data_IF_455397713503
#
_entry.id   IF_455397713503
#
_cell.length_a   1.000
_cell.length_b   1.000
_cell.length_c   1.000
_cell.angle_alpha   90.00
_cell.angle_beta   90.00
_cell.angle_gamma   90.00
#
_symmetry.space_group_name_H-M   'P 1'
#
loop_
_entity.id
_entity.type
_entity.pdbx_description
1 polymer ?
#
# COMPACT_ATOMS: atom_id res chain seq x y z
N UNK A 1 -6.98 -23.57 46.30
CA UNK A 1 -7.75 -22.78 44.81
C UNK A 1 -6.67 -22.22 44.03
N UNK A 2 -5.51 -21.04 44.43
CA UNK A 2 -4.56 -20.57 44.51
C UNK A 2 -3.64 -21.35 43.38
N UNK A 3 -3.33 -22.77 44.01
CA UNK A 3 -1.89 -23.81 43.07
C UNK A 3 -2.70 -24.06 41.82
N UNK A 4 -4.14 -24.27 41.68
CA UNK A 4 -4.92 -24.59 40.57
C UNK A 4 -4.63 -23.70 39.37
N UNK A 5 -5.23 -22.22 40.21
CA UNK A 5 -5.35 -21.02 38.81
C UNK A 5 -3.72 -20.88 38.82
N UNK A 6 -2.93 -21.02 39.53
CA UNK A 6 -1.22 -20.72 38.53
C UNK A 6 -1.06 -21.92 38.11
N UNK A 7 -1.33 -23.28 37.96
CA UNK A 7 -1.31 -24.11 37.06
C UNK A 7 -1.65 -23.49 35.65
N UNK A 8 -3.21 -23.59 36.03
CA UNK A 8 -4.24 -22.93 34.51
C UNK A 8 -3.42 -21.95 33.81
N UNK A 9 -2.87 -20.87 34.58
CA UNK A 9 -2.20 -19.75 33.82
C UNK A 9 -0.68 -20.36 33.40
N UNK A 10 -0.11 -20.85 33.98
CA UNK A 10 1.61 -21.96 33.38
C UNK A 10 0.91 -22.28 31.95
N UNK A 11 -0.02 -23.23 32.14
CA UNK A 11 -0.65 -23.70 31.01
C UNK A 11 -0.89 -23.20 29.56
N UNK A 12 -1.44 -22.11 30.03
CA UNK A 12 -2.07 -21.19 29.31
C UNK A 12 -1.26 -20.66 28.29
N UNK A 13 0.13 -20.19 29.26
CA UNK A 13 1.22 -19.54 28.79
C UNK A 13 2.29 -20.44 27.78
N UNK A 14 2.23 -21.66 28.28
CA UNK A 14 3.06 -22.71 27.42
C UNK A 14 2.23 -22.86 26.07
N UNK A 15 1.11 -23.01 25.91
CA UNK A 15 0.45 -23.21 24.61
C UNK A 15 0.49 -22.25 24.41
N UNK A 16 0.31 -20.35 24.26
CA UNK A 16 0.45 -19.70 23.86
C UNK A 16 1.90 -19.91 23.24
N UNK A 17 2.65 -19.68 24.13
CA UNK A 17 4.64 -20.07 23.05
C UNK A 17 4.89 -20.82 22.32
N UNK A 18 3.91 -22.11 22.58
CA UNK A 18 4.00 -23.19 21.49
C UNK A 18 2.86 -23.00 20.05
N UNK A 19 1.99 -22.25 20.25
CA UNK A 19 1.44 -21.73 19.12
C UNK A 19 2.38 -20.51 18.59
N UNK A 20 2.54 -19.66 18.90
CA UNK A 20 3.61 -18.43 18.51
C UNK A 20 4.63 -19.13 18.26
N UNK A 21 5.27 -19.98 18.67
CA UNK A 21 6.73 -20.64 17.97
C UNK A 21 6.09 -21.44 16.43
N UNK A 22 5.02 -22.20 16.56
CA UNK A 22 4.70 -23.03 15.69
C UNK A 22 3.78 -21.60 14.06
N UNK A 23 3.30 -20.45 14.51
CA UNK A 23 2.82 -19.98 13.56
C UNK A 23 4.07 -18.93 13.31
N UNK A 24 4.97 -18.82 13.95
CA UNK A 24 6.00 -17.83 13.98
C UNK A 24 7.11 -18.90 12.63
N UNK A 25 7.33 -20.09 12.94
CA UNK A 25 7.54 -20.99 12.02
C UNK A 25 7.71 -20.44 10.34
N UNK A 26 8.94 -20.48 9.69
CA UNK A 26 8.58 -20.26 7.90
C UNK A 26 9.89 -21.09 7.42
N UNK A 27 10.22 -21.62 7.00
CA UNK A 27 11.25 -21.91 5.76
C UNK A 27 11.97 -20.58 5.45
N UNK A 28 12.93 -19.76 5.62
CA UNK A 28 14.13 -19.23 4.68
C UNK A 28 13.67 -18.87 4.05
N UNK A 29 13.53 -17.42 3.00
CA UNK A 29 13.36 -17.60 1.29
C UNK A 29 14.76 -18.21 1.24
N UNK A 30 14.63 -18.70 -0.41
CA UNK A 30 15.94 -18.23 -0.79
C UNK A 30 16.37 -17.01 -1.47
N UNK A 31 15.65 -16.67 -2.02
CA UNK A 31 15.80 -15.18 -2.23
C UNK A 31 15.18 -13.97 -2.36
N UNK A 32 15.58 -12.89 -2.40
CA UNK A 32 14.66 -11.72 -1.81
C UNK A 32 14.38 -10.66 -2.85
N UNK A 33 13.34 -10.51 -3.36
CA UNK A 33 13.15 -9.24 -4.68
C UNK A 33 13.10 -7.77 -3.70
N UNK A 34 13.77 -6.93 -4.40
CA UNK A 34 13.67 -5.90 -3.71
C UNK A 34 13.14 -5.05 -4.92
N UNK A 35 12.17 -3.95 -4.34
CA UNK A 35 11.41 -2.75 -5.23
C UNK A 35 11.49 -1.72 -4.56
N UNK A 36 11.00 -0.53 -5.76
CA UNK A 36 11.10 0.95 -5.06
C UNK A 36 9.18 1.18 -4.97
N UNK A 37 9.15 2.26 -4.45
CA UNK A 37 7.73 3.05 -4.50
C UNK A 37 8.10 4.10 -5.01
N UNK A 38 7.86 4.45 -5.84
CA UNK A 38 8.04 6.19 -6.28
C UNK A 38 6.64 6.54 -7.18
N UNK A 39 6.87 8.01 -6.06
CA UNK A 39 5.50 9.13 -6.25
C UNK A 39 6.47 10.30 -6.89
N UNK A 40 5.61 10.82 -8.25
CA UNK A 40 5.77 11.95 -8.70
C UNK A 40 4.83 12.87 -8.15
N UNK A 41 4.13 12.78 -7.07
CA UNK A 41 3.47 13.57 -6.55
C UNK A 41 4.31 14.34 -5.78
N UNK A 42 4.61 13.08 -4.70
CA UNK A 42 6.02 13.24 -3.41
C UNK A 42 7.41 13.99 -4.03
N UNK A 43 7.70 13.81 -5.20
CA UNK A 43 8.87 14.23 -5.90
C UNK A 43 8.53 15.57 -6.05
N UNK A 44 7.25 16.10 -6.66
CA UNK A 44 7.04 17.87 -6.37
C UNK A 44 7.26 18.15 -5.43
N UNK A 45 6.60 17.49 -4.51
CA UNK A 45 6.57 18.07 -2.72
C UNK A 45 7.77 18.71 -2.40
N UNK A 46 8.76 17.52 -2.63
CA UNK A 46 10.06 17.82 -1.94
C UNK A 46 10.52 18.48 -3.41
N UNK A 47 9.98 19.31 -4.02
CA UNK A 47 11.01 19.97 -5.13
C UNK A 47 11.74 19.26 -6.14
N UNK A 48 11.97 18.32 -5.96
CA UNK A 48 12.82 17.65 -6.93
C UNK A 48 12.31 17.32 -8.36
N UNK A 49 13.04 17.48 -9.42
CA UNK A 49 13.28 16.97 -10.77
C UNK A 49 12.69 15.90 -11.07
N UNK A 50 11.68 15.15 -10.39
CA UNK A 50 10.84 13.52 -10.71
C UNK A 50 11.59 13.19 -11.89
N UNK A 51 11.56 13.29 -12.85
CA UNK A 51 12.33 12.85 -14.21
C UNK A 51 13.51 12.78 -13.70
N UNK A 52 14.43 13.29 -13.46
CA UNK A 52 16.11 13.05 -13.29
C UNK A 52 15.93 11.95 -12.32
N UNK A 53 14.91 11.96 -11.12
CA UNK A 53 14.91 10.95 -9.96
C UNK A 53 14.88 9.80 -10.26
N UNK A 54 13.46 9.56 -11.04
CA UNK A 54 13.24 8.54 -11.71
C UNK A 54 14.11 7.71 -12.81
N UNK A 55 14.93 8.39 -13.13
CA UNK A 55 15.57 8.56 -14.05
C UNK A 55 17.01 7.66 -13.46
N UNK A 56 17.30 8.16 -12.22
CA UNK A 56 18.67 8.08 -12.09
C UNK A 56 18.14 6.36 -10.82
N UNK A 57 16.91 6.35 -10.47
CA UNK A 57 16.44 5.01 -9.94
C UNK A 57 16.47 3.60 -11.02
N UNK A 58 16.15 3.98 -11.99
CA UNK A 58 16.16 3.03 -13.42
C UNK A 58 17.49 2.96 -13.88
N UNK A 59 18.40 4.09 -14.16
CA UNK A 59 19.51 3.86 -14.69
C UNK A 59 20.55 3.28 -14.24
N UNK A 60 20.89 3.87 -13.04
CA UNK A 60 22.28 4.33 -12.04
C UNK A 60 21.62 3.38 -11.05
N UNK A 61 20.87 2.94 -10.60
CA UNK A 61 20.50 2.12 -9.33
C UNK A 61 19.96 0.66 -9.65
N UNK A 62 19.20 0.64 -11.41
CA UNK A 62 19.23 -0.46 -11.73
C UNK A 62 17.48 -1.24 -11.10
N UNK A 63 16.88 -0.70 -11.08
CA UNK A 63 15.62 -0.96 -10.21
C UNK A 63 14.73 -1.47 -10.94
N UNK A 64 13.92 -3.42 -10.77
CA UNK A 64 13.17 -3.98 -12.00
C UNK A 64 12.00 -3.64 -11.36
N UNK A 65 11.35 -4.15 -9.76
CA UNK A 65 10.16 -3.92 -9.67
C UNK A 65 9.57 -3.04 -9.01
N UNK A 66 8.33 -2.27 -9.24
CA UNK A 66 8.14 -0.81 -8.90
C UNK A 66 7.07 -0.48 -8.50
N UNK A 67 6.77 -0.18 -7.87
CA UNK A 67 4.85 0.40 -6.86
C UNK A 67 4.63 1.64 -7.61
N UNK A 68 4.17 1.69 -8.85
CA UNK A 68 4.05 3.21 -9.34
C UNK A 68 2.46 3.61 -8.69
N UNK A 69 1.79 5.00 -8.66
CA UNK A 69 0.45 4.91 -8.38
C UNK A 69 0.41 6.35 -9.62
N UNK A 70 -0.96 5.78 -10.41
CA UNK A 70 -2.06 6.96 -10.71
C UNK A 70 -2.79 7.94 -10.63
N UNK A 71 -2.03 8.79 -9.43
CA UNK A 71 -2.47 9.77 -9.01
C UNK A 71 -3.70 10.56 -9.59
N UNK A 72 -5.07 10.03 -9.11
CA UNK A 72 -6.61 10.70 -9.84
C UNK A 72 -6.03 12.55 -10.09
N UNK A 73 -5.51 13.52 -9.55
CA UNK A 73 -5.24 14.76 -9.57
C UNK A 73 -4.33 14.90 -10.80
N UNK A 74 -3.16 13.63 -11.27
CA UNK A 74 -2.66 14.10 -12.14
C UNK A 74 -2.61 13.54 -13.23
N UNK A 75 -3.89 12.41 -13.22
CA UNK A 75 -4.39 11.66 -14.38
C UNK A 75 -5.34 12.49 -15.04
N UNK A 76 -6.35 13.44 -13.88
CA UNK A 76 -7.72 14.00 -14.33
C UNK A 76 -7.51 15.63 -13.75
N UNK A 77 -6.45 16.26 -13.87
CA UNK A 77 -6.08 17.62 -13.47
C UNK A 77 -8.06 18.33 -13.43
N UNK A 78 -8.52 18.15 -14.73
CA UNK A 78 -9.68 19.28 -15.10
C UNK A 78 -10.72 17.76 -15.17
N UNK A 79 -12.25 18.12 -15.16
CA UNK A 79 -12.76 16.99 -15.30
C UNK A 79 -13.24 16.45 -16.78
N UNK A 80 -12.93 15.66 -17.20
CA UNK A 80 -13.28 15.17 -17.90
C UNK A 80 -11.80 14.76 -19.14
N UNK A 81 -10.82 16.05 -18.71
CA UNK A 81 -9.88 15.37 -19.47
C UNK A 81 -8.80 14.72 -18.92
N UNK A 82 -8.55 13.60 -19.53
CA UNK A 82 -7.36 12.57 -18.94
C UNK A 82 -6.11 12.84 -19.84
N UNK A 83 -5.30 12.68 -18.83
CA UNK A 83 -3.43 12.76 -19.15
C UNK A 83 -2.54 12.00 -18.75
N UNK A 84 -2.08 11.35 -19.53
CA UNK A 84 -1.06 9.86 -19.23
C UNK A 84 0.10 10.33 -19.26
N UNK A 85 0.59 11.18 -20.02
CA UNK A 85 1.97 11.23 -20.36
C UNK A 85 3.41 11.09 -19.31
N UNK A 86 3.18 11.14 -17.80
CA UNK A 86 4.45 10.98 -16.65
C UNK A 86 3.84 9.43 -16.81
N UNK A 87 3.19 9.25 -16.30
CA UNK A 87 3.07 7.21 -16.03
C UNK A 87 2.91 6.91 -17.64
N UNK A 88 2.84 7.17 -18.59
CA UNK A 88 3.08 6.48 -20.06
C UNK A 88 4.69 6.27 -20.09
N UNK A 89 5.85 7.09 -19.98
CA UNK A 89 6.58 7.62 -19.73
C UNK A 89 7.58 6.63 -18.40
N UNK A 90 6.94 6.64 -17.18
CA UNK A 90 7.00 6.01 -16.12
C UNK A 90 7.23 4.17 -16.97
N UNK A 91 5.80 3.78 -17.61
CA UNK A 91 5.19 2.34 -17.68
C UNK A 91 6.55 1.97 -18.61
N UNK A 92 6.99 2.72 -19.63
CA UNK A 92 7.22 2.58 -21.08
C UNK A 92 9.21 2.39 -20.74
N UNK A 93 9.45 3.45 -20.11
CA UNK A 93 10.77 3.29 -19.15
C UNK A 93 11.35 1.76 -18.32
N UNK A 94 10.54 1.55 -17.42
CA UNK A 94 10.39 0.30 -16.51
C UNK A 94 10.58 -0.82 -17.62
N UNK A 95 9.21 -0.82 -18.79
CA UNK A 95 9.45 -1.76 -19.79
C UNK A 95 10.75 -2.53 -20.73
N UNK A 96 11.18 -0.66 -21.19
CA UNK A 96 12.53 -0.83 -21.74
C UNK A 96 13.66 -1.83 -21.00
N UNK A 97 13.86 -1.36 -19.64
CA UNK A 97 14.60 -2.12 -18.59
C UNK A 97 14.19 -3.72 -18.10
N UNK A 98 12.93 -4.03 -18.80
CA UNK A 98 12.51 -5.51 -18.54
C UNK A 98 12.37 -5.47 -17.24
N UNK A 99 11.64 -4.27 -16.35
CA UNK A 99 11.08 -4.60 -14.97
C UNK A 99 9.86 -4.55 -14.83
N UNK A 100 9.11 -4.75 -13.22
CA UNK A 100 7.24 -4.58 -13.86
C UNK A 100 6.98 -3.65 -12.51
N UNK A 101 5.77 -3.54 -12.57
CA UNK A 101 5.12 -2.91 -11.70
C UNK A 101 3.94 -3.09 -11.06
N UNK A 102 3.22 -2.78 -10.04
CA UNK A 102 2.50 -2.94 -9.23
C UNK A 102 1.56 -1.18 -9.02
N UNK A 103 0.66 -1.35 -9.99
CA UNK A 103 0.11 -0.33 -10.12
C UNK A 103 -1.02 0.10 -9.50
N UNK A 104 -0.88 1.71 -8.63
CA UNK A 104 -1.67 1.68 -7.90
C UNK A 104 -2.67 2.73 -8.43
N UNK A 105 -3.68 2.42 -8.00
CA UNK A 105 -5.13 2.94 -9.10
C UNK A 105 -6.18 3.09 -7.31
N UNK A 106 -6.97 4.43 -7.48
CA UNK A 106 -8.17 4.85 -6.73
C UNK A 106 -7.75 5.95 -6.02
N UNK A 107 -8.73 6.79 -5.04
CA UNK A 107 -8.69 7.74 -4.36
C UNK A 107 -7.05 8.22 -3.52
N UNK A 108 -6.90 7.03 -2.92
CA UNK A 108 -6.06 7.05 -1.75
C UNK A 108 -4.89 6.17 -2.03
N UNK A 109 -4.12 7.02 -2.29
CA UNK A 109 -2.60 6.26 -2.79
C UNK A 109 -1.84 6.57 -2.15
N UNK A 110 -0.19 5.49 -1.94
CA UNK A 110 1.12 5.86 -1.33
C UNK A 110 1.99 7.38 -1.82
N UNK A 111 2.16 8.20 -0.48
CA UNK A 111 2.37 9.35 -0.99
C UNK A 111 1.42 9.75 0.21
N UNK A 112 2.14 11.03 0.98
CA UNK A 112 1.37 11.73 2.04
C UNK A 112 0.79 12.67 1.17
N UNK A 113 -0.82 13.33 1.89
CA UNK A 113 -1.61 12.63 3.03
C UNK A 113 -2.89 11.73 2.26
N UNK A 114 -2.22 10.91 1.05
CA UNK A 114 -2.70 9.71 1.13
C UNK A 114 -4.17 9.92 -0.01
N UNK A 115 -4.77 10.97 0.29
CA UNK A 115 -6.05 10.83 -0.36
C UNK A 115 -5.92 11.79 -1.53
N UNK A 116 -5.74 11.40 -2.09
CA UNK A 116 -5.55 12.33 -3.87
C UNK A 116 -6.78 12.52 -4.38
N UNK A 117 -7.35 13.80 -4.24
CA UNK A 117 -8.99 14.37 -4.75
C UNK A 117 -8.21 15.76 -5.94
N UNK A 118 -9.05 15.37 -7.44
CA UNK A 118 -8.68 16.59 -7.73
C UNK A 118 -9.25 17.94 -7.26
N UNK A 119 -8.45 18.86 -7.63
CA UNK A 119 -9.69 20.12 -6.91
C UNK A 119 -11.18 20.54 -7.69
N UNK A 120 -11.47 20.05 -8.74
CA UNK A 120 -12.67 19.94 -9.27
C UNK A 120 -13.94 19.09 -8.63
N UNK A 121 -13.02 17.83 -7.74
CA UNK A 121 -14.08 16.98 -7.48
C UNK A 121 -14.03 16.80 -5.72
N UNK A 122 -13.49 17.72 -4.90
CA UNK A 122 -13.38 18.30 -3.73
C UNK A 122 -14.57 18.32 -3.45
N UNK A 123 -15.42 19.32 -3.91
CA UNK A 123 -16.75 20.15 -3.44
C UNK A 123 -17.79 19.33 -3.96
N UNK A 124 -17.43 17.96 -4.42
CA UNK A 124 -18.89 16.49 -4.70
C UNK A 124 -19.51 16.19 -3.41
N UNK A 125 -20.73 15.75 -3.28
CA UNK A 125 -21.18 14.70 -2.70
C UNK A 125 -20.30 13.53 -2.77
N UNK A 126 -20.15 12.54 -1.70
CA UNK A 126 -19.73 11.67 -1.67
C UNK A 126 -20.07 10.19 -2.88
N UNK A 127 -21.23 10.48 -2.80
CA UNK A 127 -22.26 9.44 -4.07
C UNK A 127 -21.52 9.99 -5.53
N UNK A 128 -21.48 11.49 -5.23
CA UNK A 128 -20.90 11.71 -6.88
C UNK A 128 -19.37 11.47 -6.74
N UNK A 129 -18.18 12.00 -5.85
CA UNK A 129 -17.35 11.23 -6.20
C UNK A 129 -16.51 10.07 -6.19
N UNK A 130 -17.90 8.71 -5.86
CA UNK A 130 -17.98 7.53 -6.06
C UNK A 130 -17.78 7.58 -7.65
N UNK A 131 -18.72 7.65 -8.25
CA UNK A 131 -18.72 7.82 -9.55
C UNK A 131 -18.19 8.48 -11.00
N UNK A 132 -17.44 9.20 -10.68
CA UNK A 132 -15.72 10.20 -10.91
C UNK A 132 -14.60 9.28 -10.63
N UNK A 133 -14.72 8.67 -9.31
CA UNK A 133 -13.74 7.43 -8.89
C UNK A 133 -13.52 5.98 -10.19
N UNK A 134 -14.57 6.02 -10.29
CA UNK A 134 -15.07 4.53 -10.74
C UNK A 134 -14.57 4.91 -12.23
N UNK A 135 -15.59 6.16 -12.67
CA UNK A 135 -14.99 6.59 -14.14
C UNK A 135 -13.47 6.36 -13.96
N UNK A 136 -12.35 7.53 -13.48
CA UNK A 136 -11.05 7.90 -13.37
C UNK A 136 -9.99 5.78 -13.48
N UNK A 137 -11.08 4.93 -12.53
CA UNK A 137 -9.95 3.67 -12.67
C UNK A 137 -10.63 2.84 -13.90
N UNK A 138 -11.51 3.28 -14.40
CA UNK A 138 -12.39 2.72 -16.16
C UNK A 138 -10.89 3.13 -16.70
N UNK A 139 -10.88 4.75 -16.96
CA UNK A 139 -9.94 4.58 -17.95
C UNK A 139 -8.59 4.62 -17.43
N UNK A 140 -7.81 4.70 -16.46
CA UNK A 140 -6.44 4.05 -16.32
C UNK A 140 -6.26 2.42 -16.45
N UNK A 141 -7.50 2.11 -15.81
CA UNK A 141 -7.45 0.01 -16.49
C UNK A 141 -7.18 -0.16 -17.70
N UNK A 142 -8.57 0.30 -18.43
CA UNK A 142 -8.34 0.31 -20.30
C UNK A 142 -7.63 0.84 -20.90
N UNK A 143 -6.57 1.68 -20.26
CA UNK A 143 -5.37 2.43 -20.89
C UNK A 143 -4.52 1.45 -20.74
N UNK A 144 -4.17 0.34 -19.67
CA UNK A 144 -3.03 -0.59 -18.95
C UNK A 144 -3.19 -1.77 -18.98
N UNK A 145 -4.17 -2.35 -18.86
CA UNK A 145 -4.61 -3.56 -18.94
C UNK A 145 -3.60 -4.84 -20.05
N UNK A 146 -3.53 -3.83 -21.18
CA UNK A 146 -2.41 -4.92 -22.40
C UNK A 146 -0.90 -4.33 -21.81
N UNK A 147 -0.37 -3.44 -20.82
CA UNK A 147 1.08 -3.28 -20.94
C UNK A 147 1.35 -4.98 -19.83
N UNK A 148 2.64 -5.54 -20.59
CA UNK A 148 3.03 -6.69 -19.64
C UNK A 148 3.82 -5.95 -18.90
N UNK A 149 4.59 -5.09 -18.79
CA UNK A 149 5.27 -4.74 -17.12
C UNK A 149 4.16 -4.62 -16.26
N UNK A 150 3.00 -4.23 -16.39
CA UNK A 150 1.91 -4.53 -14.97
C UNK A 150 1.60 -5.42 -14.99
N UNK A 151 2.36 -5.58 -13.71
CA UNK A 151 2.10 -7.43 -12.71
C UNK A 151 0.74 -7.31 -12.17
N UNK A 152 0.92 -6.30 -11.64
CA UNK A 152 -0.71 -6.28 -10.43
C UNK A 152 -1.16 -4.94 -10.35
N UNK A 153 -2.50 -5.05 -10.13
CA UNK A 153 -3.39 -3.41 -9.98
C UNK A 153 -3.28 -3.73 -8.43
N UNK A 154 -2.97 -2.58 -7.65
CA UNK A 154 -3.04 -2.38 -6.37
C UNK A 154 -4.44 -1.62 -6.01
N UNK A 155 -5.51 -2.03 -5.96
CA UNK A 155 -6.47 -0.96 -5.55
C UNK A 155 -6.75 0.05 -3.99
N UNK A 156 -6.54 0.89 -4.01
CA UNK A 156 -6.22 2.16 -3.21
C UNK A 156 -5.16 1.62 -1.81
N UNK A 157 -5.00 2.48 -0.68
CA UNK A 157 -3.83 2.38 -0.43
C UNK A 157 -4.34 2.31 1.13
N UNK A 158 -3.61 1.06 1.74
CA UNK A 158 -4.41 0.26 3.23
C UNK A 158 -5.89 1.37 3.76
N UNK A 159 -6.88 1.08 2.85
CA UNK A 159 -8.06 1.16 3.11
C UNK A 159 -8.34 1.29 4.22
N UNK A 160 -7.97 0.14 5.18
CA UNK A 160 -8.78 -0.55 6.74
C UNK A 160 -7.99 0.05 7.67
N UNK A 161 -7.37 1.59 7.24
CA UNK A 161 -6.15 2.29 8.42
C UNK A 161 -7.19 3.27 8.31
N UNK A 162 -7.88 3.03 9.96
CA UNK A 162 -8.72 4.20 10.02
C UNK A 162 -7.53 5.66 10.72
N UNK A 163 -6.69 5.17 11.21
CA UNK A 163 -5.78 6.06 12.06
C UNK A 163 -5.22 6.94 10.52
N UNK A 164 -5.08 8.30 11.16
CA UNK A 164 -4.60 9.20 10.10
C UNK A 164 -5.44 9.22 9.20
N UNK A 165 -5.65 8.51 8.74
CA UNK A 165 -6.44 8.72 7.07
C UNK A 165 -7.67 9.55 6.99
N UNK A 166 -8.81 8.87 8.35
CA UNK A 166 -9.78 9.75 8.77
C UNK A 166 -9.85 10.90 8.19
N UNK A 167 -8.93 11.93 9.10
CA UNK A 167 -8.80 13.45 8.89
C UNK A 167 -8.87 13.87 7.21
N UNK A 168 -8.54 13.34 6.61
CA UNK A 168 -8.10 13.48 5.39
C UNK A 168 -9.05 12.96 3.92
N UNK A 169 -8.73 11.38 4.53
CA UNK A 169 -10.04 10.75 3.59
C UNK A 169 -11.39 10.36 3.60
N UNK A 170 -11.56 10.87 5.29
CA UNK A 170 -13.02 10.58 5.70
C UNK A 170 -13.62 9.10 5.92
N UNK A 171 -14.55 8.70 6.56
CA UNK A 171 -14.80 7.22 6.82
C UNK A 171 -14.68 6.02 5.73
N UNK A 172 -14.02 5.05 6.04
CA UNK A 172 -13.94 3.92 4.88
C UNK A 172 -15.35 3.35 4.57
N UNK A 173 -15.35 3.64 3.26
CA UNK A 173 -16.81 2.83 2.88
C UNK A 173 -16.36 1.11 1.99
N UNK A 174 -16.98 0.89 2.74
CA UNK A 174 -16.12 -0.91 2.55
C UNK A 174 -17.01 -2.01 1.52
N UNK A 175 -18.24 -1.11 1.50
CA UNK A 175 -18.69 -1.52 0.16
C UNK A 175 -18.21 -1.20 -1.59
N UNK A 176 -18.28 0.68 -1.23
CA UNK A 176 -16.90 1.23 -2.32
C UNK A 176 -16.36 0.55 -2.63
N UNK A 177 -15.16 0.18 -1.82
CA UNK A 177 -13.98 -0.76 -2.17
C UNK A 177 -14.22 -1.51 -2.68
N UNK A 178 -15.22 -2.72 -2.59
CA UNK A 178 -15.85 -4.04 -3.11
C UNK A 178 -16.00 -3.80 -5.16
N UNK A 179 -16.64 -2.30 -4.70
CA UNK A 179 -17.60 -2.04 -6.07
C UNK A 179 -15.82 -1.54 -6.93
N UNK A 180 -14.96 -1.04 -6.39
CA UNK A 180 -13.48 -0.64 -7.28
C UNK A 180 -13.00 -1.68 -7.44
N UNK A 181 -12.64 -2.54 -6.92
CA UNK A 181 -11.66 -4.11 -6.89
C UNK A 181 -12.68 -4.98 -7.62
N UNK A 182 -13.63 -5.33 -7.58
CA UNK A 182 -14.81 -5.76 -9.07
C UNK A 182 -14.92 -5.02 -10.10
N UNK A 183 -14.69 -3.95 -10.43
CA UNK A 183 -14.40 -2.88 -11.31
C UNK A 183 -13.28 -3.21 -12.37
N UNK A 184 -12.57 -2.73 -11.26
CA UNK A 184 -10.54 -3.65 -11.77
C UNK A 184 -10.66 -5.08 -12.04
N UNK A 185 -11.03 -5.72 -11.55
CA UNK A 185 -11.43 -7.22 -11.74
C UNK A 185 -12.16 -7.58 -13.19
N UNK A 186 -13.27 -6.88 -13.33
CA UNK A 186 -13.86 -7.05 -14.57
C UNK A 186 -13.25 -6.33 -15.93
N UNK A 187 -12.42 -5.58 -15.71
CA UNK A 187 -12.08 -5.04 -17.14
C UNK A 187 -10.89 -5.04 -16.97
N UNK A 188 -9.63 -5.92 -16.09
CA UNK A 188 -8.74 -6.67 -16.46
C UNK A 188 -8.88 -8.22 -15.54
N UNK A 189 -9.62 -9.07 -16.09
CA UNK A 189 -9.67 -10.45 -15.37
C UNK A 189 -8.17 -11.16 -15.08
N UNK A 190 -7.40 -10.33 -16.24
CA UNK A 190 -5.96 -11.43 -16.81
C UNK A 190 -4.87 -11.23 -15.16
N UNK A 191 -4.89 -10.11 -14.70
CA UNK A 191 -4.42 -9.60 -13.64
C UNK A 191 -4.92 -9.83 -11.75
N UNK A 192 -4.54 -10.10 -11.35
CA UNK A 192 -4.77 -9.83 -9.69
C UNK A 192 -4.60 -8.75 -9.44
N UNK A 193 -5.32 -8.84 -8.42
CA UNK A 193 -5.67 -7.54 -7.66
C UNK A 193 -4.79 -7.40 -6.17
N UNK A 194 -4.27 -6.54 -5.64
CA UNK A 194 -4.05 -6.17 -4.56
C UNK A 194 -4.44 -5.61 -3.56
N UNK A 195 -4.64 -5.71 -2.80
CA UNK A 195 -5.16 -5.07 -1.50
C UNK A 195 -4.42 -4.83 -0.37
N UNK A 196 -4.08 -3.57 0.20
CA UNK A 196 -2.86 -3.41 1.60
C UNK A 196 -3.46 -3.06 2.83
N UNK A 197 -2.96 -3.43 3.90
CA UNK A 197 -2.94 -2.70 4.86
C UNK A 197 -1.59 -2.59 5.94
N UNK A 198 -1.85 -1.80 6.84
CA UNK A 198 -0.92 -1.56 8.06
C UNK A 198 -0.54 -2.76 8.62
N UNK A 199 0.92 -2.68 8.56
CA UNK A 199 1.58 -3.88 8.86
C UNK A 199 1.99 -3.26 10.66
N UNK A 200 2.02 -2.33 11.30
CA UNK A 200 2.08 -2.42 12.78
C UNK A 200 0.48 -1.75 13.32
N UNK A 201 -0.51 -1.66 12.47
CA UNK A 201 -1.62 -0.87 12.69
C UNK A 201 -2.77 -2.02 12.31
N UNK A 202 -2.99 -2.20 11.75
CA UNK A 202 -4.22 -2.82 10.51
C UNK A 202 -4.24 -4.22 11.19
N UNK A 203 -5.49 -4.85 11.18
CA UNK A 203 -6.11 -6.01 11.60
C UNK A 203 -6.08 -7.08 10.40
N UNK A 204 -5.58 -6.78 9.26
CA UNK A 204 -5.53 -7.42 8.26
C UNK A 204 -6.51 -7.93 7.27
N UNK A 205 -7.47 -8.85 8.23
CA UNK A 205 -8.65 -9.51 8.20
C UNK A 205 -9.53 -8.85 6.49
N UNK A 206 -9.61 -7.56 6.79
CA UNK A 206 -10.30 -6.76 5.77
C UNK A 206 -9.83 -6.93 4.09
N UNK A 207 -8.40 -6.32 4.29
CA UNK A 207 -7.84 -6.61 2.78
C UNK A 207 -7.91 -7.64 2.57
N UNK A 208 -6.81 -8.71 3.94
CA UNK A 208 -6.73 -10.05 3.57
C UNK A 208 -7.79 -10.89 2.76
N UNK A 209 -9.52 -10.39 2.93
CA UNK A 209 -10.72 -10.69 2.32
C UNK A 209 -11.25 -10.42 0.83
N UNK A 210 -10.52 -8.67 0.69
CA UNK A 210 -11.02 -8.35 -0.35
C UNK A 210 -9.98 -8.60 -1.63
N UNK A 211 -8.46 -8.27 -1.96
CA UNK A 211 -7.86 -8.65 -2.87
C UNK A 211 -7.80 -10.23 -3.32
N UNK A 212 -6.89 -10.32 -4.20
CA UNK A 212 -5.99 -11.81 -4.48
C UNK A 212 -4.68 -11.89 -3.87
N UNK A 213 -4.08 -10.87 -4.11
CA UNK A 213 -3.03 -10.51 -2.78
C UNK A 213 -3.44 -9.64 -1.94
N UNK A 214 -2.49 -9.87 -1.34
CA UNK A 214 -2.46 -9.24 0.70
C UNK A 214 -0.88 -8.63 0.21
N UNK A 215 -1.06 -6.91 0.49
CA UNK A 215 0.16 -6.17 0.43
C UNK A 215 -0.09 -5.76 2.39
N UNK A 216 1.74 -5.63 2.74
CA UNK A 216 1.84 -4.67 4.11
C UNK A 216 2.68 -4.20 4.54
N UNK A 217 2.58 -2.93 4.91
CA UNK A 217 3.90 -2.33 5.24
C UNK A 217 4.51 -2.86 6.50
N UNK A 218 5.80 -2.03 6.77
CA UNK A 218 6.67 -2.58 7.89
C UNK A 218 7.34 -1.46 7.86
N UNK A 219 6.72 -0.28 9.39
CA UNK A 219 7.73 0.97 9.68
C UNK A 219 8.61 0.69 11.06
N UNK A 220 9.63 0.74 10.92
CA UNK A 220 10.91 0.52 12.31
C UNK A 220 10.09 1.55 13.12
N UNK A 221 10.11 2.86 13.06
CA UNK A 221 9.14 3.84 13.32
C UNK A 221 8.02 4.35 13.31
N UNK A 222 7.34 5.10 14.53
CA UNK A 222 5.72 5.00 14.06
C UNK A 222 6.12 6.74 14.95
N UNK A 223 4.96 7.64 14.03
CA UNK A 223 5.18 8.41 14.84
C UNK A 223 3.78 8.73 15.58
N UNK A 224 3.82 9.65 17.14
CA UNK A 224 2.86 9.76 17.63
C UNK A 224 3.02 11.07 18.13
N UNK A 225 1.78 11.67 18.13
CA UNK A 225 1.63 13.37 18.63
C UNK A 225 2.02 13.40 19.74
N UNK A 226 2.10 12.71 21.18
CA UNK A 226 2.31 12.84 21.92
C UNK A 226 3.87 12.65 22.89
N UNK A 227 4.55 11.54 21.73
CA UNK A 227 5.42 10.91 22.15
C UNK A 227 6.62 11.48 20.89
N UNK A 228 6.17 11.75 19.98
CA UNK A 228 7.05 11.74 18.43
C UNK A 228 7.83 10.56 18.23
N UNK A 229 8.32 10.24 17.82
CA UNK A 229 9.36 9.07 17.29
C UNK A 229 9.17 8.29 17.86
N UNK A 230 8.57 6.90 17.50
CA UNK A 230 8.66 6.27 18.44
C UNK A 230 8.84 4.85 17.84
N UNK A 231 10.04 3.93 17.99
CA UNK A 231 10.36 2.58 17.29
C UNK A 231 9.42 2.02 18.14
N UNK A 232 9.05 0.86 16.99
CA UNK A 232 8.06 -0.07 17.07
C UNK A 232 8.78 -1.09 18.20
N UNK A 233 8.14 -1.94 18.57
CA UNK A 233 8.49 -2.95 19.35
C UNK A 233 8.37 -4.48 18.57
N UNK A 234 7.41 -4.17 17.08
CA UNK A 234 6.91 -5.15 16.45
C UNK A 234 8.55 -5.73 15.79
N UNK A 235 8.85 -6.94 15.96
CA UNK A 235 10.03 -8.04 15.55
C UNK A 235 9.41 -8.42 14.20
N UNK A 236 10.28 -8.86 13.41
CA UNK A 236 9.65 -9.66 11.51
C UNK A 236 8.69 -10.49 12.35
N UNK A 237 8.80 -11.36 12.94
CA UNK A 237 7.98 -12.89 13.74
C UNK A 237 6.91 -12.37 14.04
N UNK A 238 6.30 -10.94 14.06
CA UNK A 238 5.45 -10.81 14.69
C UNK A 238 4.70 -10.81 13.25
N UNK A 239 5.07 -10.15 12.19
CA UNK A 239 4.43 -10.13 11.21
C UNK A 239 4.01 -11.59 10.51
N UNK A 240 5.11 -12.25 10.47
CA UNK A 240 4.66 -13.93 10.05
C UNK A 240 3.90 -14.71 11.25
N UNK A 241 3.63 -14.24 12.02
CA UNK A 241 2.43 -14.71 13.10
C UNK A 241 1.21 -14.45 12.43
N UNK A 242 0.93 -12.92 12.22
CA UNK A 242 0.08 -11.81 11.60
C UNK A 242 -0.37 -13.09 10.51
N UNK A 243 0.64 -12.80 9.34
CA UNK A 243 0.46 -13.73 8.25
C UNK A 243 0.02 -15.02 8.07
N UNK A 244 0.63 -16.01 9.00
CA UNK A 244 0.28 -17.16 9.11
C UNK A 244 -1.50 -17.73 9.94
N UNK A 245 -1.68 -16.58 11.05
CA UNK A 245 -3.03 -16.58 11.55
C UNK A 245 -4.46 -16.04 10.35
N UNK A 246 -3.80 -15.09 9.73
CA UNK A 246 -4.86 -14.97 8.51
C UNK A 246 -5.10 -15.81 7.68
N UNK A 247 -3.58 -16.88 7.11
CA UNK A 247 -3.85 -17.62 5.98
C UNK A 247 -4.46 -19.00 7.03
N UNK A 248 -4.45 -18.92 8.33
CA UNK A 248 -5.29 -20.30 9.11
C UNK A 248 -6.90 -19.67 9.05
N UNK A 249 -7.03 -18.18 9.36
CA UNK A 249 -8.49 -18.12 9.61
C UNK A 249 -9.31 -17.88 8.04
N UNK A 250 -8.49 -17.40 6.68
CA UNK A 250 -9.06 -16.85 5.87
C UNK A 250 -8.75 -17.74 4.60
N UNK A 251 -7.67 -18.54 4.92
CA UNK A 251 -7.48 -19.09 3.92
C UNK A 251 -5.94 -18.89 3.32
N UNK A 252 -5.28 -19.47 2.29
CA UNK A 252 -3.68 -19.15 1.97
C UNK A 252 -3.76 -17.94 0.98
N UNK A 253 -3.24 -16.85 1.19
CA UNK A 253 -3.08 -15.96 -0.16
C UNK A 253 -1.48 -15.36 -0.63
N UNK A 254 -1.28 -15.26 -1.53
CA UNK A 254 0.28 -14.61 -1.59
C UNK A 254 0.13 -13.64 -1.13
N UNK A 255 1.20 -12.57 -0.62
CA UNK A 255 1.45 -11.50 0.40
C UNK A 255 3.04 -11.08 0.06
N UNK A 256 2.55 -9.85 0.13
CA UNK A 256 3.76 -8.72 -0.17
C UNK A 256 4.02 -7.69 0.74
N UNK A 257 5.11 -8.05 0.98
CA UNK A 257 6.00 -6.41 1.92
C UNK A 257 5.65 -5.65 0.72
N UNK A 258 4.95 -4.79 0.88
CA UNK A 258 4.73 -3.53 -0.12
C UNK A 258 5.49 -2.23 -0.01
N UNK A 259 6.04 -1.83 1.50
CA UNK A 259 6.32 -0.89 2.05
C UNK A 259 7.06 -1.12 2.94
N UNK A 260 8.62 -0.62 2.93
CA UNK A 260 9.83 -1.09 4.02
C UNK A 260 10.20 0.22 4.49
N UNK A 261 9.81 0.86 5.83
CA UNK A 261 10.71 1.99 6.53
C UNK A 261 11.38 1.03 7.67
N UNK A 262 12.57 1.96 7.75
CA UNK A 262 13.59 1.66 8.98
C UNK A 262 14.48 3.13 9.11
N UNK A 263 13.63 4.07 8.96
CA UNK A 263 14.17 5.61 9.64
C UNK A 263 12.69 5.82 9.78
N UNK A 264 13.13 7.21 10.54
CA UNK A 264 12.12 7.63 11.41
C UNK A 264 11.18 8.64 10.30
N UNK A 265 10.25 8.85 10.46
CA UNK A 265 9.46 9.82 9.71
C UNK A 265 9.59 10.82 9.86
N UNK A 266 9.93 12.02 8.67
CA UNK A 266 9.33 13.65 8.96
C UNK A 266 8.12 13.75 9.09
N UNK A 267 8.09 14.51 10.46
CA UNK A 267 6.18 15.12 10.26
C UNK A 267 6.30 16.28 9.61
N UNK A 268 7.38 17.11 9.43
CA UNK A 268 7.33 18.45 9.20
C UNK A 268 7.98 18.62 7.86
N UNK A 269 7.73 19.95 7.10
CA UNK A 269 8.62 19.83 5.74
C UNK A 269 9.80 19.35 5.48
N UNK A 270 10.49 18.51 4.36
CA UNK A 270 11.90 18.37 5.11
C UNK A 270 12.46 19.65 4.98
N UNK A 271 12.24 20.61 4.19
CA UNK A 271 12.75 21.93 4.51
C UNK A 271 12.81 22.33 5.83
N UNK A 272 12.23 22.33 6.49
CA UNK A 272 12.21 22.35 8.11
C UNK A 272 13.37 21.56 9.20
N UNK A 273 13.25 20.15 8.55
CA UNK A 273 14.32 19.20 9.36
C UNK A 273 15.52 19.00 8.73
N UNK A 274 16.44 19.51 9.82
CA UNK A 274 17.77 19.65 8.93
C UNK A 274 18.12 18.08 9.02
N UNK A 275 18.91 18.03 7.89
CA UNK A 275 19.76 16.80 7.68
C UNK A 275 20.83 16.34 8.79
N UNK A 276 20.45 15.17 9.45
CA UNK A 276 21.23 14.17 10.50
C UNK A 276 22.40 13.91 9.71
#
# INVERSE_FOLDING_TARGET
MLKRSIKIVLYTLLVLIIVGGVLSYRKKPTTITYGVSFSKFHADELKLPWAIVFEALVSEMQVKHWRLSAHWPMVESTKGVFSFNELDYQLRRVKEEHGDVVLAVGRRLPGWPECHVPEWAKGLSWEDQKKEILTYLTKVVERYKDHSEVLYWQVENEPYLTVFAHDYCGDLDKDFLKEEVALVKRLDPSRKVLVTDSGNLGLWSGAWSTGDIFGTSMYLYLWNPNFGQVKTIYQPFVYRIKNNMMSLLFGKRESLLIELSLEPWLVHPITETPLS
#
